data_IF_375419114825
#
_entry.id   IF_375419114825
#
_cell.length_a   1.000
_cell.length_b   1.000
_cell.length_c   1.000
_cell.angle_alpha   90.00
_cell.angle_beta   90.00
_cell.angle_gamma   90.00
#
_symmetry.space_group_name_H-M   'P 1'
#
loop_
_entity.id
_entity.type
_entity.pdbx_description
1 polymer ?
#
# COMPACT_ATOMS: atom_id res chain seq x y z
N UNK A 1 -16.85 2.98 -11.05
CA UNK A 1 -16.10 2.23 -10.34
C UNK A 1 -16.73 1.86 -8.81
N UNK A 2 -16.60 0.49 -8.60
CA UNK A 2 -17.22 0.07 -7.55
C UNK A 2 -16.43 0.85 -6.46
N UNK A 3 -16.67 0.36 -4.97
CA UNK A 3 -16.02 1.05 -3.92
C UNK A 3 -14.64 0.17 -3.73
N UNK A 4 -13.65 0.59 -3.79
CA UNK A 4 -12.34 -0.61 -3.44
C UNK A 4 -12.68 -0.76 -1.86
N UNK A 5 -12.80 -1.86 -1.87
CA UNK A 5 -12.63 -2.78 -0.44
C UNK A 5 -11.78 -4.09 -0.20
N UNK A 6 -11.22 -3.82 0.91
CA UNK A 6 -10.08 -4.85 0.65
C UNK A 6 -10.41 -6.02 1.96
N UNK A 7 -9.91 -6.71 1.62
CA UNK A 7 -10.09 -8.44 2.69
C UNK A 7 -9.38 -7.67 3.69
N UNK A 8 -10.25 -8.06 4.54
CA UNK A 8 -9.69 -7.85 6.21
C UNK A 8 -8.66 -8.66 6.43
N UNK A 9 -8.73 -9.97 6.20
CA UNK A 9 -7.75 -10.81 5.94
C UNK A 9 -6.31 -10.74 5.39
N UNK A 10 -6.73 -9.81 4.25
CA UNK A 10 -5.34 -9.33 3.03
C UNK A 10 -4.63 -8.36 3.69
N UNK A 11 -5.76 -7.67 4.20
CA UNK A 11 -4.95 -6.01 5.23
C UNK A 11 -4.50 -6.49 6.57
N UNK A 12 -4.69 -7.58 7.09
CA UNK A 12 -3.89 -7.89 8.32
C UNK A 12 -2.53 -9.11 8.07
N UNK A 13 -2.66 -9.49 7.06
CA UNK A 13 -1.47 -10.13 6.08
C UNK A 13 -0.41 -9.39 5.82
N UNK A 14 -0.63 -8.47 5.17
CA UNK A 14 -0.13 -7.25 4.47
C UNK A 14 0.48 -6.61 5.54
N UNK A 15 -0.21 -6.11 6.26
CA UNK A 15 0.53 -5.30 7.92
C UNK A 15 1.63 -5.99 8.36
N UNK A 16 1.08 -7.58 8.51
CA UNK A 16 2.04 -8.32 9.11
C UNK A 16 3.67 -8.63 8.57
N UNK A 17 3.37 -8.36 7.53
CA UNK A 17 4.71 -9.03 6.68
C UNK A 17 5.48 -7.35 6.57
N UNK A 18 4.75 -6.59 6.64
CA UNK A 18 5.47 -4.90 6.14
C UNK A 18 6.23 -5.23 7.82
N UNK A 19 5.57 -5.31 8.78
CA UNK A 19 5.78 -5.29 10.08
C UNK A 19 7.65 -6.02 10.67
N UNK A 20 7.36 -7.42 9.89
CA UNK A 20 7.74 -8.27 9.56
C UNK A 20 9.46 -8.11 9.05
N UNK A 21 9.15 -6.87 8.13
CA UNK A 21 10.40 -6.38 6.69
C UNK A 21 11.25 -5.34 7.55
N UNK A 22 10.13 -4.47 7.65
CA UNK A 22 10.67 -3.45 8.16
C UNK A 22 10.43 -2.24 9.61
N UNK A 23 10.21 -3.15 10.42
CA UNK A 23 9.80 -2.98 11.73
C UNK A 23 8.42 -2.61 12.11
N UNK A 24 7.96 -2.28 13.45
CA UNK A 24 6.66 -2.58 13.60
C UNK A 24 6.01 -0.87 13.54
N UNK A 25 7.02 0.30 13.25
CA UNK A 25 6.76 1.77 12.86
C UNK A 25 6.16 1.39 10.88
N UNK A 26 6.61 0.55 10.43
CA UNK A 26 6.37 0.62 9.01
C UNK A 26 5.11 0.77 7.96
N UNK A 27 4.06 0.30 9.24
CA UNK A 27 2.64 0.50 8.52
C UNK A 27 1.66 0.92 9.32
N UNK A 28 0.65 1.77 8.40
CA UNK A 28 0.14 3.10 9.24
C UNK A 28 -1.60 2.21 8.45
N UNK A 29 -2.57 2.29 9.51
CA UNK A 29 -3.76 2.20 8.99
C UNK A 29 -4.49 3.09 8.48
N UNK A 30 -4.96 3.63 7.87
CA UNK A 30 -5.51 5.10 7.71
C UNK A 30 -6.80 5.23 8.50
N UNK A 31 -7.32 5.78 9.21
CA UNK A 31 -8.02 6.40 9.99
C UNK A 31 -9.21 6.63 9.16
N UNK A 32 -9.20 7.32 8.41
CA UNK A 32 -10.52 7.88 6.97
C UNK A 32 -10.22 7.03 5.81
N UNK A 33 -11.25 6.91 5.08
CA UNK A 33 -11.33 6.40 3.74
C UNK A 33 -10.81 7.59 2.68
N UNK A 34 -9.93 6.87 2.10
CA UNK A 34 -9.66 7.66 0.47
C UNK A 34 -10.48 7.72 -0.24
N UNK A 35 -11.39 9.06 -0.41
CA UNK A 35 -12.54 9.07 -1.23
C UNK A 35 -11.78 9.23 -3.39
N UNK A 36 -11.81 8.58 -3.79
CA UNK A 36 -10.85 8.37 -5.33
C UNK A 36 -11.53 7.02 -6.11
N UNK A 37 -11.51 6.99 -6.76
CA UNK A 37 -11.98 5.92 -8.24
C UNK A 37 -10.70 5.30 -8.32
N UNK A 38 -10.65 3.80 -8.14
CA UNK A 38 -9.54 2.58 -8.67
C UNK A 38 -9.96 1.02 -9.49
N UNK A 39 -9.04 1.15 -10.37
CA UNK A 39 -9.65 -0.48 -11.24
C UNK A 39 -9.60 -1.32 -10.71
N UNK A 40 -8.40 -1.67 -10.16
CA UNK A 40 -8.54 -2.36 -8.72
C UNK A 40 -9.68 -3.06 -7.86
N UNK A 41 -10.56 -1.79 -8.08
CA UNK A 41 -11.79 -2.44 -6.75
C UNK A 41 -12.07 -3.48 -7.71
N UNK A 42 -12.52 -3.90 -8.94
CA UNK A 42 -12.80 -4.80 -9.98
C UNK A 42 -11.90 -5.85 -9.56
N UNK A 43 -10.72 -6.01 -9.33
CA UNK A 43 -10.29 -7.39 -9.24
C UNK A 43 -10.53 -7.55 -7.56
N UNK A 44 -10.52 -6.69 -6.61
CA UNK A 44 -11.45 -6.87 -5.12
C UNK A 44 -12.59 -7.36 -5.09
N UNK A 45 -13.35 -7.46 -5.89
CA UNK A 45 -14.69 -7.74 -6.01
C UNK A 45 -14.72 -9.36 -6.33
N UNK A 46 -13.64 -10.13 -6.84
CA UNK A 46 -13.14 -11.62 -7.83
C UNK A 46 -12.76 -12.44 -6.46
N UNK A 47 -11.40 -11.55 -6.09
CA UNK A 47 -10.73 -12.62 -5.10
C UNK A 47 -9.81 -11.64 -3.53
N UNK A 48 -10.39 -12.29 -2.72
CA UNK A 48 -9.62 -11.52 -1.54
C UNK A 48 -8.33 -10.84 -1.78
N UNK A 49 -8.29 -9.56 -1.64
CA UNK A 49 -6.81 -8.75 -1.29
C UNK A 49 -6.79 -7.29 -1.37
N UNK A 50 -5.94 -6.93 -1.43
CA UNK A 50 -5.66 -5.62 -0.63
C UNK A 50 -4.99 -4.74 -0.98
N UNK A 51 -5.09 -3.11 -1.03
CA UNK A 51 -4.28 -2.18 -1.50
C UNK A 51 -3.16 -1.25 -0.92
N UNK A 52 -2.59 -0.94 -0.94
CA UNK A 52 -1.54 -0.42 0.55
C UNK A 52 -0.91 0.54 -0.09
N UNK A 53 -0.91 1.72 -0.10
CA UNK A 53 0.19 2.65 -0.21
C UNK A 53 1.31 3.51 -0.16
N UNK A 54 2.16 3.53 -0.77
CA UNK A 54 3.48 3.63 -0.33
C UNK A 54 3.96 4.66 -0.08
N UNK A 55 3.98 5.29 0.86
CA UNK A 55 4.52 7.00 1.15
C UNK A 55 5.88 7.28 0.41
N UNK A 56 5.96 8.44 -0.42
CA UNK A 56 7.13 8.87 -1.62
C UNK A 56 7.31 9.81 -1.51
N UNK A 57 6.62 10.78 -0.08
CA UNK A 57 7.57 12.14 0.12
C UNK A 57 8.18 12.06 0.56
N UNK A 58 9.07 13.39 0.55
CA UNK A 58 10.53 13.55 0.83
C UNK A 58 10.40 14.24 2.27
N UNK A 59 11.33 13.62 3.50
CA UNK A 59 10.92 14.51 5.13
C UNK A 59 10.87 15.90 4.87
N UNK A 60 10.18 16.84 5.31
CA UNK A 60 9.09 18.19 4.86
C UNK A 60 9.02 18.78 4.18
N UNK A 61 8.41 17.38 3.44
CA UNK A 61 8.10 18.38 1.81
C UNK A 61 6.05 18.39 2.38
N UNK A 62 5.66 19.58 1.93
CA UNK A 62 4.40 19.48 2.33
C UNK A 62 3.34 18.73 1.30
N UNK A 63 3.19 17.89 1.58
CA UNK A 63 2.40 16.47 1.03
C UNK A 63 1.29 16.42 1.26
N UNK A 64 0.72 17.18 2.06
CA UNK A 64 -1.17 17.23 2.44
C UNK A 64 -1.85 18.60 1.42
N UNK A 65 -0.16 19.54 0.58
CA UNK A 65 -1.34 20.66 0.16
C UNK A 65 -0.53 20.68 -1.51
N UNK A 66 0.72 19.77 -1.88
CA UNK A 66 1.29 19.95 -2.88
C UNK A 66 1.47 18.69 -3.96
N UNK A 67 1.60 18.56 -5.12
CA UNK A 67 2.14 17.83 -6.00
C UNK A 67 1.62 16.18 -6.00
N UNK A 68 0.69 15.81 -5.53
CA UNK A 68 -0.07 14.76 -5.49
C UNK A 68 0.39 14.06 -6.40
N UNK A 69 -0.49 13.21 -7.25
CA UNK A 69 -0.18 11.98 -8.00
C UNK A 69 -1.26 12.73 -8.75
N UNK A 70 -0.94 13.04 -10.28
CA UNK A 70 -1.21 13.10 -11.41
C UNK A 70 -1.06 14.88 -11.68
N UNK A 71 -0.09 14.84 -10.39
CA UNK A 71 0.60 16.44 -10.75
C UNK A 71 1.72 16.32 -11.66
N UNK A 72 2.46 17.56 -12.38
CA UNK A 72 3.14 17.44 -13.15
C UNK A 72 4.60 17.78 -12.37
N UNK A 73 4.29 18.71 -11.17
CA UNK A 73 5.28 18.60 -10.87
C UNK A 73 5.46 17.77 -9.31
N UNK A 74 4.56 16.35 -9.05
CA UNK A 74 5.03 15.64 -8.09
C UNK A 74 6.34 14.87 -8.08
N UNK A 75 6.92 15.14 -7.08
CA UNK A 75 8.15 15.19 -6.28
C UNK A 75 8.42 13.24 -5.68
N UNK A 76 9.27 12.42 -5.84
CA UNK A 76 8.75 11.04 -5.52
C UNK A 76 10.43 10.76 -4.71
N UNK A 77 10.83 10.56 -3.50
CA UNK A 77 11.52 9.96 -2.98
C UNK A 77 11.74 8.40 -3.58
N UNK A 78 12.49 8.68 -4.28
CA UNK A 78 13.24 7.38 -4.98
C UNK A 78 14.04 6.77 -3.94
N UNK A 79 14.17 7.18 -3.08
CA UNK A 79 15.27 6.35 -2.27
C UNK A 79 13.89 5.12 -1.18
N UNK A 80 12.81 5.25 -1.47
CA UNK A 80 11.80 4.36 -1.13
C UNK A 80 11.67 3.41 -2.06
N UNK A 81 11.87 3.21 -3.47
CA UNK A 81 11.29 2.06 -4.51
C UNK A 81 11.90 1.22 -4.41
N UNK A 82 13.11 0.63 -4.23
CA UNK A 82 13.31 -0.11 -3.50
C UNK A 82 13.01 -1.29 -2.28
N UNK A 83 12.53 -0.27 -0.93
CA UNK A 83 11.63 -0.86 -0.22
C UNK A 83 10.18 -1.17 -0.60
N UNK A 84 9.77 -0.59 -1.47
CA UNK A 84 8.53 -0.62 -2.46
C UNK A 84 8.75 -2.34 -3.70
N UNK A 85 9.43 -2.58 -3.86
CA UNK A 85 9.56 -3.76 -5.10
C UNK A 85 9.76 -4.96 -3.76
N UNK A 86 10.79 -4.64 -2.59
CA UNK A 86 11.28 -5.84 -1.84
C UNK A 86 9.94 -6.57 -1.16
N UNK A 87 8.74 -5.23 -1.08
CA UNK A 87 7.60 -5.80 -0.12
C UNK A 87 6.28 -6.62 -0.65
N UNK A 88 6.33 -6.12 -2.33
CA UNK A 88 5.72 -7.03 -3.61
C UNK A 88 6.27 -8.25 -3.30
N UNK A 89 8.05 -8.20 -3.37
CA UNK A 89 8.43 -9.71 -3.28
C UNK A 89 7.85 -10.65 -1.94
N UNK A 90 7.73 -9.70 -1.41
CA UNK A 90 7.62 -10.38 0.45
C UNK A 90 6.62 -10.95 0.56
N UNK A 91 5.92 -10.02 0.41
CA UNK A 91 4.40 -10.44 0.06
C UNK A 91 3.73 -11.60 -0.57
N UNK A 92 4.62 -12.04 -1.85
CA UNK A 92 4.42 -12.77 -3.11
C UNK A 92 4.50 -14.22 -1.91
N UNK A 93 6.31 -14.52 -1.36
CA UNK A 93 7.28 -15.22 -1.60
C UNK A 93 6.61 -15.86 0.07
N UNK A 94 5.88 -15.16 1.00
CA UNK A 94 5.50 -15.45 2.04
C UNK A 94 4.13 -15.81 2.23
N UNK A 95 3.29 -15.37 1.40
CA UNK A 95 1.89 -16.64 0.55
C UNK A 95 2.34 -17.47 0.23
N UNK A 96 3.29 -17.69 -0.79
CA UNK A 96 3.27 -19.14 -1.43
C UNK A 96 3.62 -19.96 -0.23
N UNK A 97 4.80 -19.85 0.59
CA UNK A 97 5.26 -20.21 1.86
C UNK A 97 4.40 -20.65 2.72
N UNK A 98 2.96 -19.82 3.14
CA UNK A 98 2.02 -20.04 4.50
C UNK A 98 1.03 -19.94 4.17
N UNK A 99 0.81 -19.43 3.22
CA UNK A 99 -0.67 -18.65 2.67
C UNK A 99 -0.74 -17.46 3.59
N UNK A 100 -2.48 -17.73 3.68
CA UNK A 100 -3.10 -16.11 4.85
C UNK A 100 -2.73 -16.09 5.93
N UNK A 101 -1.91 -17.49 6.79
CA UNK A 101 -1.92 -17.42 7.88
C UNK A 101 -0.71 -17.20 8.20
#
# INVERSE_FOLDING_TARGET
FPVTLCDAGAVDFGEKVARDMFGEEAFLRLADPIMGAEDFAYVLEKVPGAMFFLGVSHEGDDWAHCCGIHSTRMMVDESVMPQGAAYLAGLAATFLERGWG
#
